data_IF_542603004580
#
_entry.id   IF_542603004580
#
_cell.length_a   1.000
_cell.length_b   1.000
_cell.length_c   1.000
_cell.angle_alpha   90.00
_cell.angle_beta   90.00
_cell.angle_gamma   90.00
#
_symmetry.space_group_name_H-M   'P 1'
#
loop_
_entity.id
_entity.type
_entity.pdbx_description
1 polymer ?
#
# COMPACT_ATOMS: atom_id res chain seq x y z
N UNK A 1 -98.11 -18.86 20.21
CA UNK A 1 -96.98 -19.70 20.11
C UNK A 1 -95.95 -19.00 19.26
N UNK A 2 -95.07 -19.20 20.19
CA UNK A 2 -93.50 -18.20 19.44
C UNK A 2 -92.92 -18.81 20.78
N UNK A 3 -92.14 -19.17 19.14
CA UNK A 3 -90.71 -19.52 19.32
C UNK A 3 -89.71 -18.62 18.89
N UNK A 4 -88.59 -18.57 20.10
CA UNK A 4 -87.77 -17.81 20.11
C UNK A 4 -86.31 -18.61 20.04
N UNK A 5 -85.41 -18.31 18.84
CA UNK A 5 -84.14 -19.09 18.47
C UNK A 5 -83.55 -18.31 19.13
N UNK A 6 -82.48 -18.78 20.06
CA UNK A 6 -81.21 -18.09 20.53
C UNK A 6 -79.75 -18.51 19.45
N UNK A 7 -79.25 -17.37 18.74
CA UNK A 7 -78.02 -17.44 18.02
C UNK A 7 -77.36 -17.24 19.17
N UNK A 8 -76.19 -18.50 19.21
CA UNK A 8 -75.00 -18.27 19.31
C UNK A 8 -73.65 -17.72 18.78
N UNK A 9 -73.46 -16.43 18.82
CA UNK A 9 -71.98 -16.33 18.14
C UNK A 9 -70.70 -16.79 18.67
N UNK A 10 -69.79 -17.64 18.00
CA UNK A 10 -69.09 -17.99 18.50
C UNK A 10 -67.68 -17.25 17.86
N UNK A 11 -67.20 -16.27 18.42
CA UNK A 11 -66.11 -15.35 18.01
C UNK A 11 -64.76 -16.07 18.02
N UNK A 12 -64.20 -16.52 17.42
CA UNK A 12 -62.66 -16.85 17.06
C UNK A 12 -61.89 -16.14 17.09
N UNK A 13 -60.93 -15.49 18.42
CA UNK A 13 -59.73 -15.24 18.78
C UNK A 13 -58.49 -15.30 17.74
N UNK A 14 -58.25 -14.85 16.58
CA UNK A 14 -56.85 -15.34 16.06
C UNK A 14 -55.79 -14.80 16.83
N UNK A 15 -55.36 -15.20 17.75
CA UNK A 15 -53.87 -14.71 18.09
C UNK A 15 -53.20 -14.66 17.44
N UNK A 16 -52.35 -13.94 16.14
CA UNK A 16 -51.63 -13.98 14.97
C UNK A 16 -50.36 -13.85 16.09
N UNK A 17 -49.52 -14.51 16.86
CA UNK A 17 -48.34 -14.50 16.89
C UNK A 17 -47.31 -13.56 15.84
N UNK A 18 -47.04 -12.26 16.11
CA UNK A 18 -46.08 -11.49 15.61
C UNK A 18 -44.68 -12.24 15.66
N UNK A 19 -44.60 -13.01 15.29
CA UNK A 19 -42.49 -13.55 15.53
C UNK A 19 -41.72 -12.46 14.80
N UNK A 20 -41.50 -11.80 15.54
CA UNK A 20 -40.32 -10.86 15.26
C UNK A 20 -39.29 -10.88 14.08
N UNK A 21 -39.56 -11.02 12.71
CA UNK A 21 -38.60 -10.94 12.05
C UNK A 21 -36.97 -10.34 11.93
N UNK A 22 -36.23 -10.67 13.10
CA UNK A 22 -35.29 -10.04 13.14
C UNK A 22 -34.40 -9.94 12.17
N UNK A 23 -34.27 -9.03 11.47
CA UNK A 23 -33.50 -8.21 10.25
C UNK A 23 -32.23 -8.94 10.96
N UNK A 24 -31.46 -9.79 10.53
CA UNK A 24 -30.00 -10.04 10.39
C UNK A 24 -29.56 -9.36 9.54
N UNK A 25 -28.94 -8.26 10.50
CA UNK A 25 -27.90 -7.14 10.16
C UNK A 25 -27.04 -8.02 9.57
N UNK A 26 -27.17 -8.24 8.07
CA UNK A 26 -25.96 -8.38 7.45
C UNK A 26 -24.64 -7.98 7.50
N UNK A 27 -23.74 -8.88 8.82
CA UNK A 27 -22.69 -8.19 9.89
C UNK A 27 -21.50 -8.26 8.39
N UNK A 28 -21.16 -7.08 7.87
CA UNK A 28 -20.13 -6.62 7.35
C UNK A 28 -18.97 -6.40 7.78
N UNK A 29 -17.74 -6.48 7.32
CA UNK A 29 -16.19 -6.30 7.89
C UNK A 29 -15.85 -4.39 6.87
N UNK A 30 -15.74 -3.07 7.63
CA UNK A 30 -16.03 -2.57 6.85
C UNK A 30 -14.63 -2.19 6.38
N UNK A 31 -14.23 -1.44 5.15
CA UNK A 31 -12.94 -1.38 4.64
C UNK A 31 -13.15 -0.20 3.83
N UNK A 32 -12.86 1.25 4.71
CA UNK A 32 -13.06 2.70 4.13
C UNK A 32 -11.44 2.69 3.21
N UNK A 33 -11.48 2.92 2.00
CA UNK A 33 -10.41 3.12 0.84
C UNK A 33 -10.47 4.67 0.81
N UNK A 34 -9.65 5.72 1.07
CA UNK A 34 -9.04 6.77 0.69
C UNK A 34 -8.12 6.50 -1.04
N UNK A 35 -8.78 7.40 -1.84
CA UNK A 35 -8.49 7.58 -3.44
C UNK A 35 -8.44 8.12 -3.91
N UNK A 36 -7.24 8.16 -4.98
CA UNK A 36 -6.74 9.52 -5.45
C UNK A 36 -7.02 9.46 -7.59
N UNK A 37 -8.50 9.24 -7.85
CA UNK A 37 -8.96 8.95 -9.02
C UNK A 37 -8.88 9.94 -10.05
N UNK A 38 -8.65 11.32 -9.15
CA UNK A 38 -8.61 12.86 -10.01
C UNK A 38 -6.99 13.46 -9.71
N UNK A 39 -6.94 14.28 -10.60
CA UNK A 39 -5.98 15.43 -10.61
C UNK A 39 -4.43 14.42 -11.05
N UNK A 40 -3.65 14.94 -11.08
CA UNK A 40 -1.56 14.67 -11.20
C UNK A 40 -1.93 13.16 -10.62
N UNK A 41 -2.25 12.39 -9.55
CA UNK A 41 -1.62 10.97 -9.24
C UNK A 41 -2.92 10.30 -9.80
N UNK A 42 -3.78 10.38 -10.71
CA UNK A 42 -4.77 9.72 -10.93
C UNK A 42 -4.41 8.48 -11.91
N UNK A 43 -3.60 8.95 -13.02
CA UNK A 43 -3.23 7.69 -13.98
C UNK A 43 -2.18 6.45 -12.75
N UNK A 44 -1.85 6.80 -11.84
CA UNK A 44 -1.39 5.49 -11.12
C UNK A 44 -1.85 5.00 -10.08
N UNK A 45 -3.35 6.11 -9.46
CA UNK A 45 -3.90 5.83 -8.19
C UNK A 45 -4.87 4.76 -8.18
N UNK A 46 -5.47 5.68 -10.13
CA UNK A 46 -7.01 4.61 -10.52
C UNK A 46 -6.83 3.11 -10.44
N UNK A 47 -5.17 2.57 -11.08
CA UNK A 47 -5.74 1.32 -10.91
C UNK A 47 -5.45 0.35 -9.61
N UNK A 48 -4.66 1.25 -8.98
CA UNK A 48 -4.39 0.34 -7.62
C UNK A 48 -5.78 0.75 -6.76
N UNK A 49 -7.07 1.62 -6.93
CA UNK A 49 -8.06 1.29 -6.34
C UNK A 49 -9.10 0.38 -6.81
N UNK A 50 -8.71 0.36 -8.46
CA UNK A 50 -9.37 -0.60 -8.97
C UNK A 50 -9.01 -2.05 -8.86
N UNK A 51 -7.62 -2.64 -8.50
CA UNK A 51 -6.97 -3.54 -7.73
C UNK A 51 -7.59 -4.09 -6.52
N UNK A 52 -7.70 -2.94 -5.95
CA UNK A 52 -8.09 -3.06 -4.33
C UNK A 52 -9.43 -3.27 -3.89
N UNK A 53 -10.18 -2.93 -4.95
CA UNK A 53 -12.08 -3.07 -4.84
C UNK A 53 -12.72 -4.55 -5.72
N UNK A 54 -11.70 -4.97 -7.01
CA UNK A 54 -11.67 -6.11 -7.39
C UNK A 54 -11.31 -7.59 -6.39
N UNK A 55 -10.55 -7.01 -5.73
CA UNK A 55 -9.69 -8.67 -4.70
C UNK A 55 -10.85 -8.28 -3.53
N UNK A 56 -11.27 -7.37 -3.02
CA UNK A 56 -12.37 -7.50 -2.23
C UNK A 56 -13.65 -8.10 -2.62
N UNK A 57 -13.85 -8.07 -3.94
CA UNK A 57 -15.19 -8.55 -5.07
C UNK A 57 -15.10 -10.04 -4.55
N UNK A 58 -13.91 -10.52 -5.06
CA UNK A 58 -13.65 -11.94 -5.28
C UNK A 58 -13.52 -12.32 -3.76
N UNK A 59 -12.98 -12.09 -2.73
CA UNK A 59 -12.71 -11.95 -1.00
C UNK A 59 -14.81 -12.42 -1.32
N UNK A 60 -15.67 -11.90 -1.64
CA UNK A 60 -16.75 -11.78 -1.08
C UNK A 60 -17.08 -13.15 -2.18
N UNK A 61 -16.84 -13.46 -3.03
CA UNK A 61 -17.33 -14.27 -4.07
C UNK A 61 -16.77 -16.01 -3.50
N UNK A 62 -15.49 -15.91 -3.23
CA UNK A 62 -14.80 -17.20 -2.24
C UNK A 62 -15.83 -16.99 -0.63
N UNK A 63 -17.11 -16.47 -0.40
CA UNK A 63 -17.81 -16.47 1.04
C UNK A 63 -17.05 -15.66 2.26
N UNK A 64 -16.38 -14.69 1.35
CA UNK A 64 -15.89 -13.50 2.34
C UNK A 64 -14.83 -13.39 3.58
N UNK A 65 -14.97 -13.34 4.63
CA UNK A 65 -13.44 -13.56 5.59
C UNK A 65 -13.90 -14.42 6.85
N UNK A 66 -13.94 -16.04 6.98
CA UNK A 66 -15.08 -16.87 7.26
C UNK A 66 -16.22 -16.59 7.33
N UNK A 67 -16.75 -16.28 6.31
CA UNK A 67 -18.58 -16.07 6.27
C UNK A 67 -18.86 -14.43 6.30
N UNK A 68 -18.14 -13.61 6.70
CA UNK A 68 -18.28 -12.34 7.35
C UNK A 68 -17.30 -11.64 5.74
N UNK A 69 -18.66 -10.81 5.37
CA UNK A 69 -18.77 -9.78 3.65
C UNK A 69 -17.82 -9.25 4.19
N UNK A 70 -17.29 -8.54 3.35
CA UNK A 70 -16.41 -7.09 3.17
C UNK A 70 -17.34 -6.15 2.67
N UNK A 71 -16.76 -4.70 3.19
CA UNK A 71 -17.60 -3.47 2.69
C UNK A 71 -16.58 -3.01 1.99
N UNK A 72 -16.85 -2.27 0.81
CA UNK A 72 -15.49 -1.31 0.40
C UNK A 72 -16.14 -0.13 0.21
N UNK A 73 -16.19 0.63 0.97
CA UNK A 73 -16.48 2.42 0.97
C UNK A 73 -15.27 3.39 0.37
N UNK A 74 -15.48 4.00 -0.86
CA UNK A 74 -14.27 4.78 -1.60
C UNK A 74 -14.71 6.38 -0.88
N UNK A 75 -13.97 7.40 -0.53
CA UNK A 75 -13.59 8.15 -0.64
C UNK A 75 -12.38 9.31 -1.01
N UNK A 76 -12.48 9.90 -2.04
CA UNK A 76 -11.83 10.62 -3.36
C UNK A 76 -10.91 11.73 -2.22
N UNK A 77 -9.80 11.94 -2.37
CA UNK A 77 -8.89 12.58 -2.09
C UNK A 77 -7.66 13.78 -2.74
N UNK A 78 -7.81 13.55 -3.89
CA UNK A 78 -7.07 14.04 -5.37
C UNK A 78 -5.48 13.97 -4.61
N UNK A 79 -5.54 13.47 -3.62
CA UNK A 79 -4.17 13.58 -3.35
C UNK A 79 -3.88 14.25 -2.13
N UNK A 80 -5.03 15.36 -1.79
CA UNK A 80 -4.84 16.48 -0.75
C UNK A 80 -4.96 16.01 0.60
N UNK A 81 -4.22 16.28 1.48
CA UNK A 81 -4.39 16.08 2.46
C UNK A 81 -5.24 16.00 3.67
N UNK A 82 -5.74 17.79 3.62
CA UNK A 82 -7.37 18.08 4.21
C UNK A 82 -8.10 17.43 3.68
N UNK A 83 -8.61 16.88 2.32
CA UNK A 83 -9.33 16.21 2.41
C UNK A 83 -9.74 14.99 2.85
N UNK A 84 -8.09 14.12 2.51
CA UNK A 84 -7.54 13.00 3.78
C UNK A 84 -8.17 12.73 5.14
N UNK A 85 -7.97 13.92 5.43
CA UNK A 85 -8.54 13.71 7.10
C UNK A 85 -10.45 14.30 6.98
N UNK A 86 -10.34 14.59 6.02
CA UNK A 86 -12.03 15.08 6.14
C UNK A 86 -12.76 13.69 5.83
N UNK A 87 -12.08 12.67 4.93
CA UNK A 87 -12.57 11.43 4.81
C UNK A 87 -12.91 10.44 5.48
N UNK A 88 -11.08 10.66 6.00
CA UNK A 88 -10.93 9.71 7.80
C UNK A 88 -12.09 10.25 8.39
N UNK A 89 -13.01 10.65 8.81
CA UNK A 89 -13.52 11.58 9.69
C UNK A 89 -14.88 11.23 9.37
N UNK A 90 -15.21 11.50 8.25
CA UNK A 90 -16.55 10.74 7.99
C UNK A 90 -16.72 9.44 7.60
N UNK A 91 -15.93 8.55 7.61
CA UNK A 91 -15.93 7.39 7.09
C UNK A 91 -15.84 6.29 8.49
N UNK A 92 -14.70 6.34 9.44
CA UNK A 92 -14.15 6.38 10.57
C UNK A 92 -15.18 5.65 11.45
N UNK A 93 -16.61 5.73 11.49
CA UNK A 93 -17.71 5.70 12.28
C UNK A 93 -18.91 5.02 11.69
N UNK A 94 -18.84 4.87 10.10
CA UNK A 94 -20.21 3.87 9.26
C UNK A 94 -19.97 2.83 9.51
N UNK A 95 -21.01 2.11 9.11
CA UNK A 95 -21.50 0.51 9.11
C UNK A 95 -20.50 -0.12 10.38
N UNK A 96 -20.69 0.08 11.61
CA UNK A 96 -20.44 -0.21 12.87
C UNK A 96 -18.85 0.08 13.12
N UNK A 97 -18.21 0.64 12.41
CA UNK A 97 -17.01 1.21 12.48
C UNK A 97 -15.85 0.86 11.54
N UNK A 98 -14.87 1.53 11.15
CA UNK A 98 -13.79 1.06 10.11
C UNK A 98 -13.21 0.08 10.79
N UNK A 99 -12.84 -0.76 9.80
CA UNK A 99 -11.60 -1.98 10.61
C UNK A 99 -10.18 -1.59 10.48
N UNK A 100 -9.93 -0.68 9.33
CA UNK A 100 -8.34 -0.37 9.11
C UNK A 100 -8.32 0.56 7.77
N UNK A 101 -7.68 1.25 7.89
CA UNK A 101 -7.71 2.44 7.04
C UNK A 101 -6.67 2.00 5.85
N UNK A 102 -7.03 2.66 4.51
CA UNK A 102 -5.43 2.94 3.65
C UNK A 102 -5.82 4.05 3.36
N UNK A 103 -4.73 4.43 3.49
CA UNK A 103 -4.80 6.41 3.36
C UNK A 103 -4.30 6.63 1.45
N UNK A 104 -3.51 5.65 1.15
CA UNK A 104 -3.03 5.83 -0.28
C UNK A 104 -2.16 7.42 -0.57
N UNK A 105 -2.05 8.06 0.25
CA UNK A 105 -0.97 9.01 0.66
C UNK A 105 -0.17 8.88 1.87
N UNK A 106 1.21 9.46 1.85
CA UNK A 106 2.19 9.84 2.86
C UNK A 106 2.01 11.17 3.51
N UNK A 107 1.35 11.40 3.24
CA UNK A 107 0.96 13.42 3.53
C UNK A 107 0.02 13.31 4.60
N UNK A 108 -1.12 12.10 4.22
CA UNK A 108 -2.50 12.02 4.46
C UNK A 108 -2.32 11.17 6.29
N UNK A 109 -1.06 9.67 5.93
CA UNK A 109 -0.67 9.15 6.33
C UNK A 109 0.25 9.78 7.79
N UNK A 110 0.89 10.91 7.64
CA UNK A 110 1.63 11.77 8.71
C UNK A 110 0.12 12.54 9.49
N UNK A 111 -0.24 13.46 8.82
CA UNK A 111 -1.80 13.91 9.83
C UNK A 111 -2.63 12.75 10.26
N UNK A 112 -2.63 11.72 9.90
CA UNK A 112 -3.68 10.46 10.40
C UNK A 112 -2.93 9.86 11.91
N UNK A 113 -1.40 9.69 12.22
CA UNK A 113 -0.91 9.13 12.85
C UNK A 113 -1.40 9.40 14.37
N UNK A 114 -1.02 11.07 14.72
CA UNK A 114 -1.75 11.23 15.88
C UNK A 114 -3.39 11.20 16.10
N UNK A 115 -4.05 10.33 15.23
CA UNK A 115 -5.62 10.77 15.39
C UNK A 115 -6.23 9.29 15.31
N UNK A 116 -5.45 8.22 14.79
CA UNK A 116 -5.82 6.77 15.06
C UNK A 116 -5.49 6.09 16.22
N UNK A 117 -4.83 6.20 17.20
CA UNK A 117 -4.75 6.05 18.26
C UNK A 117 -5.55 6.09 19.18
N UNK A 118 -6.31 7.21 19.36
CA UNK A 118 -7.38 7.62 20.26
C UNK A 118 -9.02 7.08 19.06
N UNK A 119 -8.69 6.95 18.12
CA UNK A 119 -10.19 5.94 17.70
C UNK A 119 -9.74 4.32 17.44
N UNK A 120 -8.41 3.95 17.56
CA UNK A 120 -8.39 2.46 17.86
C UNK A 120 -8.74 1.91 16.47
N UNK A 121 -8.15 2.62 15.75
CA UNK A 121 -8.01 1.90 14.04
C UNK A 121 -7.37 2.27 13.28
N UNK A 122 -6.57 0.49 13.32
CA UNK A 122 -4.98 0.73 12.33
C UNK A 122 -5.03 1.44 10.92
N UNK A 123 -3.89 2.05 10.55
CA UNK A 123 -3.97 2.05 9.30
C UNK A 123 -2.65 1.08 8.53
N UNK A 124 -2.79 0.71 7.24
CA UNK A 124 -1.84 -0.23 6.66
C UNK A 124 -1.43 0.76 5.27
N UNK A 125 -0.13 1.09 4.98
CA UNK A 125 0.35 1.76 4.37
C UNK A 125 1.53 0.71 3.46
N UNK A 126 0.93 -0.36 2.73
CA UNK A 126 2.04 -1.19 2.04
C UNK A 126 2.86 -0.30 1.08
N UNK A 127 4.21 -0.07 1.26
CA UNK A 127 5.28 0.60 0.56
C UNK A 127 5.28 2.33 0.48
N UNK A 128 4.49 2.79 1.59
CA UNK A 128 4.35 4.32 2.03
C UNK A 128 4.01 4.55 3.29
N UNK A 129 3.81 6.11 3.63
CA UNK A 129 3.53 6.45 5.10
C UNK A 129 4.86 7.10 5.52
N UNK A 130 5.15 6.92 6.58
CA UNK A 130 6.28 7.01 7.78
C UNK A 130 7.04 4.97 7.72
N UNK A 131 8.10 5.83 7.22
CA UNK A 131 9.90 4.69 7.65
C UNK A 131 9.59 3.71 8.72
N UNK A 132 9.70 4.99 9.96
CA UNK A 132 9.79 4.69 10.96
C UNK A 132 8.67 4.13 11.52
N UNK A 133 7.21 3.94 11.06
CA UNK A 133 6.44 3.25 11.70
C UNK A 133 6.48 1.82 11.86
N UNK A 134 7.39 1.24 11.13
CA UNK A 134 8.00 -0.20 11.49
C UNK A 134 8.47 -0.48 12.78
N UNK A 135 8.50 0.79 13.75
CA UNK A 135 8.70 0.37 15.01
C UNK A 135 7.09 0.48 15.62
N UNK A 136 6.44 -1.05 16.00
CA UNK A 136 5.36 -1.27 16.58
C UNK A 136 5.64 -0.77 18.05
N UNK A 137 6.77 -0.52 18.63
CA UNK A 137 6.83 -0.46 19.67
C UNK A 137 6.58 1.57 20.51
N UNK A 138 6.31 1.93 19.56
CA UNK A 138 5.71 3.68 19.03
C UNK A 138 4.72 3.57 18.61
N UNK A 139 4.54 3.19 17.40
CA UNK A 139 3.17 3.50 16.49
C UNK A 139 2.59 1.91 16.43
N UNK A 140 2.14 2.24 17.26
CA UNK A 140 1.05 0.95 17.59
C UNK A 140 0.02 0.75 16.68
N UNK A 141 -0.38 1.69 15.71
CA UNK A 141 -1.68 1.85 14.92
C UNK A 141 -1.37 1.66 13.67
N UNK A 142 0.12 1.83 13.24
CA UNK A 142 0.33 2.36 11.73
C UNK A 142 1.22 0.89 11.30
N UNK A 143 1.13 0.50 10.36
CA UNK A 143 1.56 -1.11 9.43
C UNK A 143 2.14 -1.08 8.45
N UNK A 144 3.27 -0.31 8.01
CA UNK A 144 4.13 -0.30 6.99
C UNK A 144 4.21 -1.49 6.52
N UNK A 145 3.43 -2.66 6.12
CA UNK A 145 3.19 -3.79 6.09
C UNK A 145 4.10 -4.40 4.37
N UNK A 146 4.95 -4.86 4.13
CA UNK A 146 5.70 -5.16 3.27
C UNK A 146 7.31 -4.33 2.18
N UNK A 147 6.94 -3.32 3.32
CA UNK A 147 8.27 -2.56 3.43
C UNK A 147 7.39 -1.16 3.26
N UNK A 148 8.68 0.02 3.32
CA UNK A 148 8.98 1.50 3.40
C UNK A 148 9.56 1.80 2.35
N UNK A 149 9.70 3.01 2.10
CA UNK A 149 10.77 4.08 1.62
C UNK A 149 12.10 3.89 2.00
N UNK A 150 12.72 3.87 2.91
CA UNK A 150 14.42 3.23 3.67
C UNK A 150 14.34 1.87 2.80
N UNK A 151 13.67 0.67 2.93
CA UNK A 151 13.54 -0.25 1.95
C UNK A 151 13.91 -0.27 0.53
N UNK A 152 13.26 0.79 0.04
CA UNK A 152 12.98 1.18 -1.43
C UNK A 152 14.35 1.60 -2.22
N UNK A 153 14.94 2.54 -1.07
CA UNK A 153 16.18 3.26 -1.53
C UNK A 153 17.43 2.43 -1.21
N UNK A 154 17.13 1.58 -0.16
CA UNK A 154 18.26 0.58 0.42
C UNK A 154 18.57 -0.23 -0.62
N UNK A 155 17.79 -0.70 -1.14
CA UNK A 155 17.92 -2.09 -2.21
C UNK A 155 18.18 -0.98 -3.61
N UNK A 156 18.04 -0.13 -3.84
CA UNK A 156 18.27 1.00 -4.82
C UNK A 156 19.54 0.66 -5.15
N UNK A 157 20.24 1.21 -4.08
CA UNK A 157 22.07 1.16 -4.31
C UNK A 157 22.18 0.52 -4.01
N UNK A 158 21.81 -0.44 -3.52
CA UNK A 158 22.47 -1.99 -3.25
C UNK A 158 22.35 -2.61 -5.06
N UNK A 159 21.53 -2.49 -5.81
CA UNK A 159 21.36 -2.86 -6.89
C UNK A 159 22.31 -1.84 -7.63
N UNK A 160 22.37 -0.74 -7.63
CA UNK A 160 23.63 0.30 -8.09
C UNK A 160 24.67 0.03 -7.89
N UNK A 161 25.20 -0.30 -6.44
CA UNK A 161 26.51 -0.58 -6.52
C UNK A 161 26.79 -2.57 -6.86
N UNK A 162 26.79 -2.92 -6.96
CA UNK A 162 26.34 -4.45 -7.68
C UNK A 162 26.65 -4.37 -9.29
N UNK A 163 25.85 -3.32 -9.76
CA UNK A 163 26.22 -3.11 -11.11
C UNK A 163 27.93 -2.69 -11.35
N UNK A 164 28.07 -1.93 -10.79
CA UNK A 164 29.42 -1.37 -10.75
C UNK A 164 30.20 -1.91 -9.61
N UNK A 165 29.76 -3.11 -9.46
CA UNK A 165 30.88 -4.18 -8.84
C UNK A 165 31.32 -3.73 -7.25
N UNK A 166 30.70 -3.07 -6.68
CA UNK A 166 30.66 -3.48 -5.27
C UNK A 166 30.86 -1.75 -4.66
N UNK A 167 30.47 -1.97 -3.45
CA UNK A 167 30.02 -0.75 -2.86
C UNK A 167 30.94 0.35 -2.84
N UNK A 168 32.35 0.21 -2.67
CA UNK A 168 33.59 0.72 -2.95
C UNK A 168 33.67 1.41 -4.41
N UNK A 169 33.08 0.73 -4.97
CA UNK A 169 32.79 1.75 -6.64
C UNK A 169 32.15 3.31 -6.49
N UNK A 170 31.13 3.14 -5.71
CA UNK A 170 30.31 4.39 -5.30
C UNK A 170 31.38 5.20 -4.86
N UNK A 171 32.24 5.20 -4.22
CA UNK A 171 33.09 6.35 -4.03
C UNK A 171 33.17 7.52 -4.98
N UNK A 172 33.22 8.76 -4.59
CA UNK A 172 33.12 9.63 -5.51
C UNK A 172 32.41 9.69 -6.74
N UNK A 173 31.36 8.99 -7.02
CA UNK A 173 30.14 8.98 -7.95
C UNK A 173 28.97 9.81 -7.58
N UNK A 174 28.84 10.34 -8.17
CA UNK A 174 27.48 11.55 -8.28
C UNK A 174 26.35 10.83 -8.51
N UNK A 175 25.23 10.89 -7.47
CA UNK A 175 24.09 10.59 -7.69
C UNK A 175 22.64 11.51 -7.07
N UNK A 176 22.06 11.76 -8.36
CA UNK A 176 21.36 12.98 -8.50
C UNK A 176 19.83 11.85 -8.25
N UNK A 177 18.87 12.70 -7.04
CA UNK A 177 17.93 11.93 -6.16
C UNK A 177 16.89 13.47 -6.83
N UNK A 178 16.02 12.77 -7.58
CA UNK A 178 15.37 13.66 -7.69
C UNK A 178 13.76 12.90 -7.61
N UNK A 179 13.10 14.01 -6.40
CA UNK A 179 11.99 13.69 -5.51
C UNK A 179 10.97 14.93 -5.43
N UNK A 180 10.01 14.22 -5.22
CA UNK A 180 8.23 15.00 -5.03
C UNK A 180 8.74 16.05 -3.77
N UNK A 181 8.65 17.09 -3.68
CA UNK A 181 8.90 18.22 -2.99
C UNK A 181 7.39 18.22 -1.90
N UNK A 182 7.50 16.68 -1.06
CA UNK A 182 6.48 16.50 0.26
C UNK A 182 6.86 16.11 1.02
N UNK A 183 6.29 15.54 1.94
CA UNK A 183 6.37 14.38 3.26
C UNK A 183 6.84 13.40 2.36
N UNK A 184 6.44 12.88 0.77
CA UNK A 184 6.42 11.38 0.35
C UNK A 184 7.97 11.40 -0.41
N UNK A 185 8.21 12.14 -1.16
CA UNK A 185 9.48 12.63 -1.38
C UNK A 185 10.69 12.69 -0.89
N UNK A 186 10.37 12.97 0.73
CA UNK A 186 11.63 13.41 1.63
C UNK A 186 11.46 12.26 2.53
N UNK A 187 11.29 11.05 2.41
CA UNK A 187 11.38 10.03 3.25
C UNK A 187 12.24 9.19 2.90
N UNK A 188 12.02 9.19 1.40
CA UNK A 188 13.38 8.69 0.71
C UNK A 188 15.36 9.18 1.29
N UNK A 189 15.04 10.33 1.85
CA UNK A 189 16.56 11.33 2.28
C UNK A 189 17.06 10.60 3.26
N UNK A 190 16.47 10.14 4.34
CA UNK A 190 17.87 9.06 5.48
C UNK A 190 18.26 8.34 4.89
N UNK A 191 17.92 7.25 4.33
CA UNK A 191 18.67 6.05 3.68
C UNK A 191 19.55 6.51 2.67
N UNK A 192 18.97 7.43 1.85
CA UNK A 192 20.29 8.07 0.77
C UNK A 192 21.62 8.54 1.94
N UNK A 193 21.02 9.45 2.65
CA UNK A 193 22.02 9.96 3.63
C UNK A 193 22.77 8.93 4.16
N UNK A 194 22.02 8.11 5.01
CA UNK A 194 23.02 6.78 5.69
C UNK A 194 24.36 6.21 4.86
N UNK A 195 23.42 5.58 3.57
CA UNK A 195 24.23 5.10 2.46
C UNK A 195 25.68 5.95 2.06
N UNK A 196 25.13 7.18 1.49
CA UNK A 196 25.99 8.16 1.43
C UNK A 196 27.47 8.54 2.37
N UNK A 197 27.15 8.15 3.92
CA UNK A 197 27.71 8.64 4.66
C UNK A 197 28.93 7.74 5.22
N UNK A 198 28.55 5.95 4.67
CA UNK A 198 28.91 5.16 4.69
C UNK A 198 29.57 4.67 3.54
N UNK A 199 29.80 4.96 2.22
CA UNK A 199 29.88 4.51 1.19
C UNK A 199 30.80 5.74 0.28
N UNK A 200 30.87 6.63 0.59
CA UNK A 200 31.81 8.10 0.18
C UNK A 200 31.46 8.76 -1.14
N UNK A 201 29.71 8.33 -1.60
CA UNK A 201 29.29 8.99 -2.73
C UNK A 201 28.59 10.48 -2.67
N UNK A 202 28.86 11.05 -3.89
CA UNK A 202 28.22 12.34 -3.68
C UNK A 202 26.83 12.50 -3.80
N UNK A 203 26.06 13.32 -3.00
CA UNK A 203 24.26 13.56 -3.72
C UNK A 203 23.65 14.77 -3.92
N UNK A 204 22.96 14.93 -5.32
CA UNK A 204 22.60 16.13 -5.36
C UNK A 204 20.77 15.69 -5.33
N UNK A 205 20.29 16.79 -4.36
CA UNK A 205 18.68 16.80 -4.13
C UNK A 205 18.41 17.40 -5.51
N UNK A 206 17.24 17.23 -5.80
CA UNK A 206 16.41 17.75 -6.89
C UNK A 206 15.34 17.98 -6.57
N UNK A 207 14.37 18.43 -5.85
CA UNK A 207 13.09 18.67 -5.17
C UNK A 207 12.11 19.32 -6.72
N UNK A 208 10.96 18.51 -6.52
CA UNK A 208 10.37 18.65 -7.91
C UNK A 208 8.47 19.18 -6.95
N UNK A 209 8.49 20.22 -7.10
CA UNK A 209 7.10 21.08 -6.66
C UNK A 209 6.17 20.36 -7.28
N UNK A 210 4.67 19.81 -6.39
CA UNK A 210 3.31 19.41 -7.04
C UNK A 210 3.09 20.47 -8.47
N UNK A 211 2.27 20.02 -9.32
CA UNK A 211 1.77 18.72 -9.67
C UNK A 211 3.20 17.65 -10.30
N UNK A 212 4.63 18.62 -10.57
CA UNK A 212 5.76 18.13 -11.55
C UNK A 212 5.48 17.97 -12.58
N UNK A 213 4.68 18.78 -13.59
CA UNK A 213 4.70 18.72 -15.06
C UNK A 213 5.87 19.93 -15.21
N UNK A 214 6.36 20.75 -14.87
CA UNK A 214 7.53 21.84 -14.83
C UNK A 214 9.04 21.05 -14.43
N UNK A 215 9.72 20.18 -15.14
CA UNK A 215 10.79 20.62 -14.89
C UNK A 215 11.73 20.25 -16.06
N UNK A 216 11.87 21.10 -16.67
CA UNK A 216 12.94 21.46 -17.55
C UNK A 216 14.33 21.92 -16.79
N UNK A 217 14.12 22.87 -16.06
CA UNK A 217 14.76 23.69 -15.48
C UNK A 217 16.10 22.45 -14.63
N UNK A 218 15.14 21.24 -14.10
CA UNK A 218 15.87 20.37 -12.97
C UNK A 218 16.90 19.31 -13.80
N UNK A 219 16.07 18.78 -14.99
CA UNK A 219 17.07 18.16 -16.26
C UNK A 219 17.94 18.91 -16.76
N UNK A 220 17.61 19.98 -16.87
CA UNK A 220 18.94 21.44 -17.56
C UNK A 220 20.33 20.94 -16.26
N UNK A 221 19.68 20.68 -15.38
CA UNK A 221 20.60 20.73 -14.22
C UNK A 221 21.84 19.83 -14.19
N UNK A 222 21.02 18.48 -14.72
CA UNK A 222 21.05 17.09 -14.22
C UNK A 222 22.11 16.75 -15.85
N UNK A 223 21.58 17.60 -16.40
CA UNK A 223 22.78 17.41 -17.96
C UNK A 223 23.68 18.59 -17.45
N UNK A 224 23.73 19.13 -16.84
CA UNK A 224 25.40 20.16 -16.75
C UNK A 224 25.81 19.20 -15.46
N UNK A 225 25.50 18.78 -14.32
CA UNK A 225 25.98 18.55 -13.80
C UNK A 225 26.74 16.36 -13.87
N UNK A 226 26.03 16.27 -14.81
CA UNK A 226 26.05 14.78 -15.44
C UNK A 226 26.51 13.57 -13.75
N UNK A 227 25.77 13.13 -13.20
CA UNK A 227 25.55 12.37 -12.13
C UNK A 227 25.22 11.33 -12.80
N UNK A 228 26.49 10.13 -11.80
CA UNK A 228 26.24 9.06 -12.56
C UNK A 228 25.11 8.14 -12.63
N UNK A 229 24.43 8.42 -11.58
CA UNK A 229 23.14 7.86 -11.30
C UNK A 229 21.72 8.59 -11.28
N UNK A 230 20.66 8.64 -11.21
CA UNK A 230 19.43 9.50 -10.92
C UNK A 230 18.61 8.23 -10.24
N UNK A 231 18.39 8.59 -9.15
CA UNK A 231 17.13 8.03 -8.34
C UNK A 231 15.85 8.81 -8.40
N UNK A 232 15.08 8.41 -8.26
CA UNK A 232 14.16 8.85 -8.60
C UNK A 232 12.82 8.55 -7.51
N UNK A 233 12.19 9.46 -6.55
CA UNK A 233 11.41 9.33 -5.71
C UNK A 233 9.92 9.89 -6.18
N UNK A 234 9.12 9.66 -7.20
CA UNK A 234 7.87 10.36 -7.91
C UNK A 234 6.90 9.76 -8.07
N UNK A 235 5.62 10.53 -8.57
CA UNK A 235 4.49 9.71 -8.70
C UNK A 235 3.96 10.77 -9.82
N UNK A 236 2.67 9.50 -10.23
CA UNK A 236 2.02 10.21 -11.00
C UNK A 236 2.69 10.68 -12.30
N UNK A 237 1.49 12.22 -12.78
CA UNK A 237 2.43 12.73 -14.04
C UNK A 237 3.91 13.50 -14.05
N UNK A 238 4.12 13.11 -12.54
CA UNK A 238 5.60 13.49 -12.28
C UNK A 238 6.87 12.42 -12.67
N UNK A 239 6.39 11.19 -12.82
CA UNK A 239 7.41 10.64 -13.08
C UNK A 239 7.75 10.06 -14.74
N UNK A 240 6.27 10.37 -15.11
CA UNK A 240 5.84 10.50 -16.80
C UNK A 240 6.58 11.70 -17.69
N UNK A 241 6.68 12.31 -16.74
CA UNK A 241 7.55 13.85 -17.18
C UNK A 241 8.96 13.35 -16.98
N UNK A 242 9.09 13.29 -15.59
CA UNK A 242 11.01 13.19 -15.58
C UNK A 242 11.61 12.19 -16.88
N UNK A 243 10.98 11.35 -16.71
CA UNK A 243 11.49 10.35 -17.82
C UNK A 243 11.84 11.21 -19.32
N UNK A 244 10.24 11.83 -19.58
CA UNK A 244 10.48 12.68 -20.84
C UNK A 244 11.41 13.43 -21.10
N UNK A 245 11.35 14.40 -19.76
CA UNK A 245 12.84 15.45 -20.07
C UNK A 245 14.44 14.89 -20.38
N UNK A 246 14.68 13.42 -19.67
CA UNK A 246 15.51 12.78 -19.35
C UNK A 246 16.06 12.52 -21.10
N UNK A 247 14.99 11.72 -21.74
CA UNK A 247 15.01 11.52 -22.91
C UNK A 247 15.23 13.34 -24.02
N UNK A 248 14.79 13.90 -23.33
CA UNK A 248 14.62 15.25 -24.38
C UNK A 248 16.64 16.11 -24.12
N UNK A 249 16.82 15.46 -22.93
CA UNK A 249 17.95 16.32 -22.41
C UNK A 249 19.43 15.12 -22.61
N UNK A 250 18.79 13.70 -23.53
CA UNK A 250 20.19 12.80 -23.59
C UNK A 250 20.56 12.34 -22.11
N UNK A 251 19.71 12.29 -21.49
CA UNK A 251 20.18 11.37 -20.18
C UNK A 251 19.79 9.73 -20.45
N UNK A 252 20.80 9.09 -20.15
CA UNK A 252 21.09 7.72 -20.26
C UNK A 252 19.21 6.95 -19.05
N UNK A 253 18.47 5.85 -19.68
CA UNK A 253 17.68 5.28 -19.11
C UNK A 253 18.35 4.31 -18.16
N UNK A 254 19.07 3.60 -18.77
CA UNK A 254 19.70 2.77 -17.53
C UNK A 254 20.58 3.15 -16.42
N UNK A 255 21.07 3.86 -16.12
CA UNK A 255 21.19 5.31 -15.08
C UNK A 255 20.23 5.66 -14.18
N UNK A 256 18.55 5.47 -14.37
CA UNK A 256 17.73 5.61 -14.00
C UNK A 256 16.77 4.69 -12.89
N UNK A 257 16.97 5.12 -11.76
CA UNK A 257 16.13 4.06 -10.94
C UNK A 257 14.91 4.61 -10.16
N UNK A 258 13.96 3.80 -10.23
CA UNK A 258 12.58 4.56 -9.57
C UNK A 258 12.36 3.82 -8.14
N UNK A 259 11.91 4.35 -7.17
CA UNK A 259 11.10 3.58 -5.91
C UNK A 259 10.41 2.70 -6.60
N UNK A 260 9.25 1.87 -5.62
CA UNK A 260 8.30 1.06 -6.33
C UNK A 260 6.85 2.19 -6.94
N UNK A 261 7.09 3.76 -6.11
CA UNK A 261 5.75 4.43 -6.71
C UNK A 261 6.26 5.26 -8.20
N UNK A 262 7.73 4.89 -8.75
CA UNK A 262 7.73 5.50 -9.86
C UNK A 262 8.59 4.55 -11.07
N UNK A 263 7.71 3.34 -11.10
CA UNK A 263 7.58 2.00 -12.15
C UNK A 263 6.43 1.68 -12.24
N UNK A 264 5.49 2.04 -12.84
CA UNK A 264 4.32 1.51 -12.93
C UNK A 264 4.16 1.74 -15.33
N UNK A 265 3.70 1.02 -15.49
CA UNK A 265 3.08 1.18 -17.15
C UNK A 265 2.58 2.28 -17.32
N UNK A 266 1.70 3.12 -16.53
CA UNK A 266 1.33 4.21 -17.30
C UNK A 266 2.25 5.57 -17.15
N UNK A 267 3.26 5.61 -16.02
CA UNK A 267 4.71 6.17 -16.65
C UNK A 267 5.61 6.00 -17.43
N UNK A 268 5.16 5.12 -18.71
CA UNK A 268 6.01 4.65 -19.59
C UNK A 268 5.67 4.35 -20.85
N UNK A 269 4.16 3.96 -20.49
CA UNK A 269 3.80 3.36 -21.95
C UNK A 269 3.72 4.28 -23.17
N UNK A 270 3.17 5.81 -22.85
CA UNK A 270 3.09 6.72 -24.03
C UNK A 270 4.68 7.33 -24.32
N UNK A 271 6.06 6.78 -23.72
CA UNK A 271 7.04 6.97 -24.00
C UNK A 271 8.03 6.10 -24.97
N UNK A 272 7.35 4.70 -24.62
CA UNK A 272 7.26 3.40 -25.19
C UNK A 272 9.57 3.09 -25.28
N UNK A 273 9.87 3.17 -26.66
CA UNK A 273 11.07 2.34 -26.60
C UNK A 273 11.65 3.22 -26.46
N UNK A 274 11.61 5.16 -26.00
CA UNK A 274 12.49 5.77 -25.86
C UNK A 274 12.90 6.03 -24.25
N UNK A 275 12.17 5.32 -23.29
CA UNK A 275 12.02 4.48 -22.04
C UNK A 275 13.01 3.60 -21.88
N UNK A 276 13.28 2.72 -22.61
CA UNK A 276 13.99 1.59 -22.49
C UNK A 276 15.47 1.57 -21.48
N UNK A 277 15.28 0.84 -20.92
CA UNK A 277 16.71 0.83 -19.76
C UNK A 277 16.49 1.39 -18.13
N UNK A 278 15.04 2.58 -18.31
CA UNK A 278 14.72 2.95 -17.22
C UNK A 278 13.98 1.13 -16.07
N UNK A 279 14.97 1.36 -14.92
CA UNK A 279 14.38 0.68 -13.84
C UNK A 279 13.57 1.21 -12.28
N UNK A 280 12.72 0.53 -11.57
CA UNK A 280 12.53 0.69 -10.80
C UNK A 280 12.34 -0.77 -9.55
N UNK A 281 12.65 -0.35 -8.69
CA UNK A 281 12.50 -1.35 -7.14
C UNK A 281 10.91 -1.83 -7.00
N UNK A 282 10.75 -3.38 -7.32
CA UNK A 282 9.63 -3.77 -6.55
C UNK A 282 9.30 -4.59 -5.48
N UNK A 283 8.44 -4.07 -4.68
CA UNK A 283 8.10 -5.01 -3.08
C UNK A 283 7.35 -6.06 -3.59
N UNK A 284 6.40 -6.15 -4.48
CA UNK A 284 5.35 -7.18 -4.90
C UNK A 284 5.75 -7.29 -6.86
N UNK A 285 5.29 -8.53 -6.85
CA UNK A 285 5.55 -8.61 -8.71
C UNK A 285 3.91 -7.44 -9.34
N UNK A 286 4.60 -6.93 -10.12
CA UNK A 286 3.59 -6.61 -11.09
C UNK A 286 3.21 -7.56 -12.78
N UNK A 287 2.52 -7.73 -12.98
CA UNK A 287 2.51 -8.52 -14.23
C UNK A 287 3.14 -9.94 -14.55
N UNK A 288 2.89 -10.52 -13.51
CA UNK A 288 2.77 -12.19 -14.04
C UNK A 288 1.44 -12.48 -14.45
N UNK A 289 1.18 -12.62 -15.69
CA UNK A 289 0.17 -12.64 -15.92
C UNK A 289 -0.95 -14.21 -15.98
N UNK A 290 0.50 -15.04 -15.88
CA UNK A 290 0.03 -16.31 -14.69
C UNK A 290 -0.08 -16.39 -13.20
N UNK A 291 0.04 -15.73 -12.39
CA UNK A 291 -0.79 -15.66 -11.03
C UNK A 291 -1.94 -16.14 -10.92
N UNK A 292 -2.11 -17.23 -9.94
CA UNK A 292 -3.53 -17.60 -10.19
C UNK A 292 -4.45 -16.34 -9.91
N UNK A 293 -3.79 -15.80 -8.96
CA UNK A 293 -5.00 -14.72 -8.51
C UNK A 293 -5.41 -13.86 -9.94
N UNK A 294 -4.68 -13.40 -9.94
CA UNK A 294 -4.78 -12.63 -11.34
C UNK A 294 -5.72 -13.12 -12.18
N UNK A 295 -5.93 -14.88 -12.64
CA UNK A 295 -7.10 -15.49 -13.51
C UNK A 295 -8.40 -15.43 -13.02
N UNK A 296 -8.33 -15.81 -11.74
CA UNK A 296 -9.23 -15.22 -10.81
C UNK A 296 -10.14 -14.35 -10.95
N UNK A 297 -9.40 -13.12 -10.75
CA UNK A 297 -10.10 -11.73 -10.79
C UNK A 297 -10.64 -11.86 -12.38
N UNK A 298 -10.05 -12.29 -13.40
CA UNK A 298 -10.41 -12.17 -14.73
C UNK A 298 -11.63 -12.99 -14.78
N UNK A 299 -11.54 -14.54 -14.54
CA UNK A 299 -12.79 -15.05 -14.89
C UNK A 299 -13.43 -15.06 -14.15
N UNK A 300 -13.70 -14.44 -12.86
CA UNK A 300 -14.72 -14.40 -11.05
C UNK A 300 -15.36 -13.13 -11.44
N UNK A 301 -14.92 -12.12 -11.70
CA UNK A 301 -14.90 -10.46 -11.13
C UNK A 301 -14.87 -9.99 -12.93
N UNK A 302 -14.41 -10.00 -13.45
CA UNK A 302 -14.24 -9.25 -14.75
C UNK A 302 -15.22 -10.19 -15.90
N UNK A 303 -15.40 -11.39 -15.85
CA UNK A 303 -15.75 -11.98 -16.61
C UNK A 303 -17.39 -11.67 -16.63
N UNK A 304 -17.95 -11.30 -15.40
CA UNK A 304 -19.24 -11.33 -14.83
C UNK A 304 -19.45 -9.81 -15.07
N UNK A 305 -18.95 -9.46 -15.74
CA UNK A 305 -19.22 -7.41 -15.65
C UNK A 305 -19.16 -6.72 -14.44
N UNK A 306 -18.75 -7.62 -13.05
CA UNK A 306 -18.59 -6.53 -12.41
C UNK A 306 -17.08 -5.87 -11.74
N UNK A 307 -16.16 -6.14 -12.96
CA UNK A 307 -14.81 -5.83 -12.62
C UNK A 307 -14.87 -4.05 -12.35
N UNK A 308 -13.52 -3.70 -12.05
CA UNK A 308 -13.51 -2.08 -11.43
C UNK A 308 -12.17 -1.80 -12.32
N UNK A 309 -12.39 -1.12 -13.50
CA UNK A 309 -12.15 -0.12 -14.59
C UNK A 309 -11.43 -1.34 -15.48
N UNK A 310 -10.88 -1.07 -16.33
CA UNK A 310 -10.41 -1.81 -17.87
C UNK A 310 -9.70 -3.34 -17.79
N UNK A 311 -10.15 -4.46 -18.45
CA UNK A 311 -10.16 -5.81 -18.18
C UNK A 311 -8.19 -5.77 -18.68
N UNK A 312 -7.75 -5.09 -19.03
CA UNK A 312 -5.71 -5.04 -19.27
C UNK A 312 -5.53 -4.23 -18.23
N UNK A 313 -5.75 -3.62 -17.56
CA UNK A 313 -4.80 -3.47 -16.40
C UNK A 313 -5.16 -4.47 -15.50
N UNK A 314 -5.32 -5.35 -15.12
CA UNK A 314 -5.17 -6.44 -14.55
C UNK A 314 -4.25 -7.24 -14.68
N UNK A 315 -3.65 -7.51 -13.84
CA UNK A 315 -2.06 -7.60 -13.29
C UNK A 315 -1.30 -6.99 -13.46
N UNK A 316 -1.36 -5.82 -13.90
CA UNK A 316 -0.30 -4.40 -14.13
C UNK A 316 -0.02 -3.63 -12.47
N UNK A 317 1.11 -3.39 -12.56
CA UNK A 317 2.25 -3.36 -11.21
C UNK A 317 1.47 -2.45 -10.10
N UNK A 318 0.21 -1.66 -10.17
CA UNK A 318 -0.33 -0.53 -9.38
C UNK A 318 -1.64 -1.39 -9.25
N UNK A 319 -2.45 -2.16 -10.03
CA UNK A 319 -3.38 -2.56 -10.10
C UNK A 319 -3.01 -3.81 -8.87
N UNK A 320 -2.08 -4.95 -9.05
CA UNK A 320 -1.53 -5.34 -8.39
C UNK A 320 -1.31 -5.29 -6.87
N UNK A 321 -0.51 -3.75 -6.94
CA UNK A 321 0.05 -3.56 -5.39
C UNK A 321 -1.62 -2.99 -4.78
N UNK A 322 -2.81 -2.87 -5.56
CA UNK A 322 -3.95 -2.84 -4.96
C UNK A 322 -3.99 -4.06 -4.12
N UNK A 323 -4.46 -5.37 -5.19
CA UNK A 323 -4.91 -6.82 -4.88
C UNK A 323 -4.07 -6.99 -3.95
N UNK A 324 -2.82 -6.89 -3.75
CA UNK A 324 -1.82 -7.50 -2.43
C UNK A 324 -2.11 -6.40 -1.22
N UNK A 325 -2.34 -5.20 -1.06
CA UNK A 325 -2.82 -3.90 -0.28
C UNK A 325 -3.95 -4.43 0.26
N UNK A 326 -5.36 -5.06 -0.34
CA UNK A 326 -6.85 -5.59 0.11
C UNK A 326 -6.45 -6.93 0.72
N UNK A 327 -5.59 -8.24 0.12
CA UNK A 327 -4.95 -9.25 0.91
C UNK A 327 -4.44 -9.34 2.06
N UNK A 328 -3.98 -8.19 2.45
CA UNK A 328 -2.91 -7.84 3.41
C UNK A 328 -4.04 -7.21 4.65
N UNK A 329 -5.06 -6.49 4.24
CA UNK A 329 -5.67 -5.89 4.81
C UNK A 329 -7.08 -7.05 5.61
N UNK A 330 -7.30 -7.84 4.05
CA UNK A 330 -8.17 -9.12 4.66
C UNK A 330 -7.69 -10.23 5.80
N UNK A 331 -6.18 -11.11 5.56
CA UNK A 331 -5.38 -11.76 6.63
C UNK A 331 -5.35 -10.80 7.70
N UNK A 332 -4.96 -9.53 7.59
CA UNK A 332 -5.18 -9.33 9.14
C UNK A 332 -5.92 -9.64 9.99
N UNK A 333 -7.25 -8.95 9.83
CA UNK A 333 -8.57 -9.55 9.97
C UNK A 333 -8.82 -11.21 9.87
N UNK A 334 -8.54 -11.79 9.31
CA UNK A 334 -8.60 -13.22 9.48
C UNK A 334 -7.74 -13.90 10.50
N UNK A 335 -6.90 -12.91 11.11
CA UNK A 335 -6.01 -13.75 11.93
C UNK A 335 -6.32 -13.44 13.19
N UNK A 336 -6.99 -12.22 13.10
CA UNK A 336 -8.01 -11.79 14.10
C UNK A 336 -9.11 -12.91 14.46
N UNK A 337 -9.53 -13.01 13.56
CA UNK A 337 -11.01 -13.75 13.88
C UNK A 337 -10.67 -15.34 13.81
N UNK A 338 -9.21 -15.90 14.05
CA UNK A 338 -8.62 -17.09 14.51
C UNK A 338 -8.91 -17.12 16.06
N UNK A 339 -8.26 -15.94 16.49
CA UNK A 339 -8.15 -15.31 18.01
C UNK A 339 -9.68 -15.26 19.00
N UNK A 340 -10.35 -14.09 18.23
CA UNK A 340 -11.33 -13.72 18.55
C UNK A 340 -13.20 -14.23 18.09
N UNK A 341 -12.91 -14.73 17.28
CA UNK A 341 -14.06 -15.77 17.17
C UNK A 341 -14.30 -15.92 15.38
N UNK A 342 -14.04 -17.11 14.65
CA UNK A 342 -14.11 -17.35 13.28
C UNK A 342 -15.91 -16.62 12.96
N UNK A 343 -16.20 -15.98 12.17
CA UNK A 343 -17.53 -15.19 11.68
C UNK A 343 -17.98 -14.30 12.42
N UNK A 344 -17.05 -14.17 13.38
CA UNK A 344 -17.45 -12.59 13.88
C UNK A 344 -16.90 -11.07 13.01
N UNK A 345 -17.33 -10.03 13.26
CA UNK A 345 -17.22 -8.60 12.16
C UNK A 345 -16.03 -8.38 13.71
N UNK A 346 -14.69 -8.10 13.46
CA UNK A 346 -14.01 -7.84 14.26
C UNK A 346 -13.38 -6.23 14.69
N UNK A 347 -13.26 -5.54 15.70
CA UNK A 347 -13.31 -4.14 15.64
C UNK A 347 -11.85 -3.93 15.54
N UNK A 348 -11.37 -2.31 15.29
CA UNK A 348 -10.43 -1.97 14.68
C UNK A 348 -8.93 -2.68 16.02
N UNK A 349 -9.17 -2.61 16.94
CA UNK A 349 -8.72 -3.14 18.05
C UNK A 349 -8.10 -4.92 17.92
N UNK A 350 -8.91 -5.15 17.40
CA UNK A 350 -8.71 -6.70 17.23
C UNK A 350 -8.32 -6.99 15.76
N UNK A 351 -8.52 -6.12 15.23
CA UNK A 351 -7.89 -6.34 13.67
C UNK A 351 -6.56 -5.79 14.16
N UNK A 352 -6.19 -4.89 15.04
CA UNK A 352 -4.65 -4.25 15.00
C UNK A 352 -4.15 -5.88 15.76
N UNK A 353 -4.50 -6.54 16.68
CA UNK A 353 -3.84 -7.56 16.75
C UNK A 353 -3.56 -8.73 15.71
N UNK A 354 -4.09 -8.62 15.01
CA UNK A 354 -4.64 -9.59 13.66
C UNK A 354 -3.52 -9.18 12.59
N UNK A 355 -2.65 -7.90 12.29
CA UNK A 355 -1.82 -7.42 12.02
C UNK A 355 -0.61 -7.73 12.77
N UNK A 356 -0.82 -7.39 13.80
CA UNK A 356 1.06 -7.64 14.85
C UNK A 356 1.11 -9.28 14.61
N UNK A 357 0.31 -9.78 14.62
CA UNK A 357 0.17 -11.92 14.63
C UNK A 357 0.16 -12.08 13.08
N UNK A 358 0.08 -11.17 12.31
CA UNK A 358 0.42 -11.26 10.74
C UNK A 358 1.42 -12.87 9.92
N UNK A 359 0.80 -13.99 9.80
CA UNK A 359 2.18 -14.72 9.58
C UNK A 359 1.78 -15.48 7.68
N UNK A 360 2.30 -14.65 6.91
CA UNK A 360 2.11 -15.07 5.81
C UNK A 360 2.88 -16.01 5.26
N UNK A 361 2.75 -17.29 5.21
CA UNK A 361 4.42 -18.27 5.07
C UNK A 361 3.64 -18.66 3.50
N UNK A 362 5.09 -18.84 2.56
CA UNK A 362 4.91 -19.00 1.14
C UNK A 362 3.86 -20.05 0.51
N UNK A 363 3.57 -21.41 1.60
CA UNK A 363 2.35 -21.97 1.48
C UNK A 363 1.34 -21.20 1.42
N UNK A 364 0.61 -20.36 2.17
CA UNK A 364 -0.17 -19.50 2.42
C UNK A 364 -0.39 -18.56 1.15
N UNK A 365 0.66 -17.50 1.02
CA UNK A 365 0.42 -17.27 -0.36
C UNK A 365 -0.14 -17.50 -1.66
N UNK A 366 0.94 -19.11 -1.46
CA UNK A 366 0.32 -19.74 -3.03
C UNK A 366 -1.02 -20.26 -2.80
N UNK A 367 -1.72 -20.86 -1.47
CA UNK A 367 -2.93 -21.47 -1.53
C UNK A 367 -3.97 -20.17 -1.98
N UNK A 368 -3.19 -18.83 -1.30
CA UNK A 368 -4.24 -17.66 -1.58
C UNK A 368 -4.04 -16.92 -2.81
N UNK A 369 -3.13 -17.53 -4.07
CA UNK A 369 -3.11 -17.55 -5.56
C UNK A 369 -2.14 -16.29 -5.68
N UNK A 370 -1.13 -16.55 -4.75
CA UNK A 370 0.47 -15.23 -4.68
C UNK A 370 1.25 -15.57 -4.84
N UNK A 371 1.32 -17.02 -5.82
CA UNK A 371 2.91 -17.24 -5.85
C UNK A 371 3.40 -16.32 -6.97
N UNK A 372 4.54 -16.52 -6.43
CA UNK A 372 5.70 -15.38 -7.24
C UNK A 372 5.32 -14.08 -7.11
N UNK A 373 4.05 -13.68 -6.60
CA UNK A 373 3.77 -12.62 -6.01
C UNK A 373 4.19 -11.63 -5.53
N UNK A 374 4.95 -11.73 -4.21
CA UNK A 374 5.78 -11.53 -3.51
C UNK A 374 6.20 -12.68 -2.08
N UNK A 375 6.97 -11.64 -1.44
CA UNK A 375 7.48 -12.88 -0.41
C UNK A 375 7.08 -12.99 1.06
N UNK A 376 6.62 -13.87 1.88
CA UNK A 376 6.56 -13.80 3.02
C UNK A 376 6.49 -12.93 3.63
N UNK A 377 5.21 -13.08 4.83
CA UNK A 377 5.53 -11.83 5.66
C UNK A 377 4.93 -12.02 6.73
N UNK A 378 6.14 -12.06 8.22
CA UNK A 378 5.71 -12.12 9.36
C UNK A 378 5.74 -10.56 10.55
N UNK A 379 4.77 -10.18 10.84
CA UNK A 379 4.78 -9.36 11.61
C UNK A 379 4.65 -9.65 13.20
N UNK A 380 4.91 -8.36 14.14
CA UNK A 380 4.94 -8.56 15.41
C UNK A 380 4.74 -7.32 15.69
N UNK A 381 4.37 -7.54 17.37
CA UNK A 381 4.05 -6.34 18.06
C UNK A 381 4.82 -5.21 18.29
N UNK A 382 6.40 -5.31 17.73
CA UNK A 382 7.37 -4.69 17.39
C UNK A 382 7.90 -4.45 16.36
N UNK A 383 7.48 -5.10 15.30
CA UNK A 383 7.39 -4.80 13.84
C UNK A 383 6.58 -5.17 12.65
N UNK A 384 6.01 -4.04 12.45
CA UNK A 384 5.04 -3.99 11.89
C UNK A 384 5.38 -3.72 10.14
N UNK A 385 6.52 -3.95 10.01
CA UNK A 385 6.45 -4.34 8.56
C UNK A 385 6.64 -5.62 7.69
N UNK A 386 7.33 -6.49 8.57
CA UNK A 386 6.83 -8.02 8.37
C UNK A 386 7.94 -8.72 7.07
N UNK A 387 8.40 -7.70 6.29
CA UNK A 387 9.18 -8.08 5.35
C UNK A 387 10.06 -6.89 4.94
N UNK A 388 11.55 -7.33 4.68
CA UNK A 388 12.76 -6.22 3.69
C UNK A 388 12.82 -6.68 2.54
N UNK A 389 11.96 -7.41 1.59
CA UNK A 389 12.94 -8.08 0.28
C UNK A 389 11.79 -7.12 -0.99
N UNK A 390 12.68 -6.83 -2.07
CA UNK A 390 12.52 -6.24 -3.08
C UNK A 390 13.37 -6.43 -3.97
N UNK A 391 12.39 -6.37 -5.56
CA UNK A 391 13.80 -6.96 -7.05
C UNK A 391 13.45 -5.72 -7.90
N UNK A 392 14.30 -5.65 -8.78
CA UNK A 392 14.91 -4.65 -9.77
C UNK A 392 13.77 -5.32 -10.88
N UNK A 393 12.75 -4.75 -11.35
CA UNK A 393 12.56 -4.50 -13.04
C UNK A 393 12.90 -3.35 -14.00
N UNK A 394 13.04 -3.86 -15.39
CA UNK A 394 13.57 -3.13 -16.23
C UNK A 394 12.78 -2.78 -17.51
N UNK A 395 12.40 -1.33 -18.06
CA UNK A 395 11.80 -1.12 -18.68
C UNK A 395 12.47 -1.74 -20.32
N UNK A 396 11.79 -3.00 -21.18
CA UNK A 396 12.80 -3.25 -22.37
C UNK A 396 11.82 -2.41 -23.76
N UNK A 397 11.02 -1.15 -23.49
CA UNK A 397 10.70 -0.33 -24.51
C UNK A 397 9.10 -0.62 -24.42
N UNK A 398 8.33 -1.72 -24.01
CA UNK A 398 7.10 -2.06 -24.44
C UNK A 398 6.67 -3.07 -22.90
N UNK A 399 7.56 -3.53 -22.11
CA UNK A 399 7.19 -3.93 -21.01
C UNK A 399 8.01 -4.15 -19.60
N UNK A 400 7.51 -4.01 -18.40
CA UNK A 400 8.59 -4.42 -17.52
C UNK A 400 8.95 -5.95 -17.62
N UNK A 401 10.33 -5.84 -17.67
CA UNK A 401 11.28 -7.05 -17.62
C UNK A 401 12.13 -7.27 -16.19
N UNK A 402 11.99 -8.79 -15.76
CA UNK A 402 12.96 -8.73 -13.82
C UNK A 402 14.53 -8.59 -14.73
N UNK A 403 15.14 -7.34 -14.05
CA UNK A 403 16.57 -7.45 -13.79
C UNK A 403 17.74 -7.88 -12.86
N UNK A 404 16.52 -8.40 -11.70
CA UNK A 404 17.53 -8.91 -10.38
C UNK A 404 16.74 -10.04 -10.06
N UNK A 405 17.14 -10.70 -9.07
CA UNK A 405 16.45 -11.44 -8.27
C UNK A 405 16.30 -10.87 -6.88
N UNK A 406 14.95 -11.37 -6.22
CA UNK A 406 14.99 -10.78 -4.68
C UNK A 406 16.50 -10.52 -4.31
N UNK A 407 16.02 -9.35 -3.88
CA UNK A 407 17.37 -8.63 -2.74
C UNK A 407 17.09 -8.16 -1.46
N UNK A 408 17.70 -8.62 -0.04
CA UNK A 408 17.24 -7.93 1.04
C UNK A 408 17.65 -6.78 1.32
N UNK A 409 17.08 -5.66 1.96
CA UNK A 409 17.47 -4.46 2.52
C UNK A 409 18.10 -5.09 3.82
N UNK A 410 19.20 -3.95 3.93
CA UNK A 410 19.98 -4.55 5.22
C UNK A 410 19.59 -3.93 6.72
N UNK A 411 19.32 -4.78 6.69
CA UNK A 411 18.38 -4.21 8.12
C UNK A 411 19.03 -4.54 9.51
N UNK A 412 20.37 -4.70 9.43
CA UNK A 412 21.37 -3.70 10.48
C UNK A 412 21.51 -2.31 10.28
N UNK A 413 21.62 -2.14 9.20
CA UNK A 413 21.32 -0.60 8.79
C UNK A 413 19.96 0.56 9.21
N UNK A 414 18.81 -0.62 8.53
CA UNK A 414 17.47 0.36 8.65
C UNK A 414 16.85 -0.09 10.25
N UNK A 415 17.14 -1.05 10.33
CA UNK A 415 16.23 -1.22 12.04
C UNK A 415 16.94 -0.33 13.02
N UNK A 416 18.08 0.12 13.09
CA UNK A 416 18.58 1.00 14.39
C UNK A 416 18.12 2.72 13.53
N UNK A 417 18.32 2.85 12.43
CA UNK A 417 17.37 4.10 11.77
C UNK A 417 15.88 4.21 11.94
N UNK A 418 15.54 3.01 12.02
CA UNK A 418 13.92 2.85 12.70
C UNK A 418 13.47 3.66 14.28
N UNK A 419 14.39 2.75 15.10
CA UNK A 419 14.59 2.64 16.48
C UNK A 419 14.91 4.30 16.57
N UNK A 420 15.75 4.83 15.98
CA UNK A 420 16.37 6.25 15.98
C UNK A 420 14.96 7.19 16.03
N UNK A 421 14.96 6.98 14.75
CA UNK A 421 13.56 7.94 14.27
C UNK A 421 12.18 7.86 15.55
N UNK A 422 12.02 6.73 15.71
CA UNK A 422 10.82 6.13 16.58
C UNK A 422 10.93 6.78 17.93
N UNK A 423 11.80 6.67 18.64
CA UNK A 423 12.39 7.17 19.40
C UNK A 423 12.26 8.79 19.89
N UNK A 424 13.10 9.34 18.84
CA UNK A 424 12.83 10.77 18.45
C UNK A 424 11.35 11.07 18.67
N UNK A 425 10.23 10.89 17.64
CA UNK A 425 9.05 11.13 17.70
C UNK A 425 8.46 10.59 19.36
N UNK A 426 8.61 9.60 19.55
CA UNK A 426 8.26 8.93 21.29
C UNK A 426 8.40 10.49 22.09
N UNK A 427 10.05 11.01 21.85
CA UNK A 427 10.09 12.40 22.92
C UNK A 427 9.33 13.27 22.84
N UNK A 428 9.33 13.49 21.33
CA UNK A 428 8.22 14.84 20.73
C UNK A 428 7.00 15.21 20.98
N UNK A 429 6.26 13.67 21.09
CA UNK A 429 4.74 13.59 21.18
C UNK A 429 4.38 13.39 23.04
N UNK A 430 5.93 12.99 23.59
CA UNK A 430 5.27 12.75 25.10
C UNK A 430 4.88 11.31 24.93
N UNK A 431 5.57 10.03 24.46
CA UNK A 431 4.98 9.11 24.07
C UNK A 431 5.58 7.90 24.33
N UNK A 432 4.68 7.04 25.75
CA UNK A 432 5.56 6.27 26.08
C UNK A 432 5.82 4.93 25.06
N UNK A 433 6.70 3.99 24.98
CA UNK A 433 7.38 2.97 24.18
C UNK A 433 6.36 2.42 25.02
N UNK A 434 5.71 0.79 24.06
CA UNK A 434 5.27 -0.17 24.89
C UNK A 434 5.93 -1.46 25.65
N UNK A 435 5.25 -1.92 26.60
CA UNK A 435 6.11 -2.76 26.96
C UNK A 435 6.09 -4.11 26.35
N UNK A 436 7.08 -5.24 26.19
CA UNK A 436 6.64 -6.36 25.83
C UNK A 436 5.27 -7.25 26.52
N UNK A 437 4.95 -7.23 27.80
CA UNK A 437 3.54 -7.29 28.57
C UNK A 437 2.47 -6.92 27.83
N UNK A 438 2.60 -5.73 26.98
CA UNK A 438 1.38 -5.37 26.81
C UNK A 438 1.16 -5.57 24.82
N UNK A 439 1.82 -6.53 24.63
CA UNK A 439 1.77 -7.21 23.16
C UNK A 439 0.97 -8.75 23.19
N UNK A 440 0.76 -9.11 24.70
CA UNK A 440 -0.57 -10.18 24.66
C UNK A 440 -1.40 -10.11 24.87
N UNK A 441 -1.92 -8.80 24.93
CA UNK A 441 -3.15 -8.39 24.77
C UNK A 441 -4.14 -7.95 23.43
#
# INVERSE_FOLDING_TARGET
MKFKTLALAATLALAGTLVPIAHAQNKVQFFPSLTGRTGPVAPNATPFANGYADYMKLVNLRGGINGVMTLVEECETAYATDRGVECYERLKGKHGGATVFQPLSTGITFALTEKIPNDKIPMITSGYGRSDSQDGGVFKWNFPLIGHYWVAGDVVLQHIAKQEGGWDKLRGKKIAVVYHDSPFGKELLPIIDERRKMHGFEVQLLPVPAPGVEQKSIWLQVRQQRPDFVVMQTWGVMTATAIKEAVATGYPREKMFGTWWSGAEPDLRDIGAAAKGYSAVMMQHGAEPNAPVVKEILDKVHAKGQGTGPKDEVGQVLYMRGVVGAMLAVEGVRAAQERFGKGKVVTGEQARWGYENLNLTQAKLDALGFKGVMRPVSTSCFDHMGSAWARVHTWDGAKFTWASDWLQADEQIIKPMVRSSAERYAGEKKITRRDPKDCQS
#
